data_IF_531821703691
#
_entry.id   IF_531821703691
#
_cell.length_a   1.000
_cell.length_b   1.000
_cell.length_c   1.000
_cell.angle_alpha   90.00
_cell.angle_beta   90.00
_cell.angle_gamma   90.00
#
_symmetry.space_group_name_H-M   'P 1'
#
loop_
_entity.id
_entity.type
_entity.pdbx_description
1 polymer ?
#
# COMPACT_ATOMS: atom_id res chain seq x y z
N UNK A 1 24.62 -2.27 3.08
CA UNK A 1 23.21 -2.69 3.02
C UNK A 1 22.67 -2.96 4.31
N UNK A 2 21.65 -2.58 4.85
CA UNK A 2 21.05 -2.47 6.28
C UNK A 2 20.86 -3.75 6.60
N UNK A 3 20.56 -4.86 5.74
CA UNK A 3 19.81 -6.07 5.92
C UNK A 3 20.98 -7.23 6.28
N UNK A 4 22.02 -6.47 5.42
CA UNK A 4 24.03 -7.65 6.05
C UNK A 4 23.92 -7.20 7.23
N UNK A 5 23.97 -6.04 7.75
CA UNK A 5 24.40 -5.65 9.29
C UNK A 5 23.25 -6.77 10.27
N UNK A 6 22.37 -7.07 10.09
CA UNK A 6 21.47 -7.93 11.29
C UNK A 6 21.39 -9.64 10.29
N UNK A 7 22.28 -9.81 9.50
CA UNK A 7 22.17 -11.29 8.89
C UNK A 7 21.11 -11.52 8.16
N UNK A 8 20.03 -10.79 8.00
CA UNK A 8 18.73 -10.90 7.43
C UNK A 8 19.04 -11.46 6.08
N UNK A 9 18.76 -12.72 5.23
CA UNK A 9 18.98 -12.81 3.88
C UNK A 9 17.62 -12.67 3.20
N UNK A 10 18.13 -11.36 1.85
CA UNK A 10 17.16 -11.39 1.30
C UNK A 10 17.29 -11.84 -0.48
N UNK A 11 15.89 -11.53 -1.19
CA UNK A 11 16.05 -11.96 -2.06
C UNK A 11 15.28 -10.74 -3.26
N UNK A 12 16.20 -10.31 -4.43
CA UNK A 12 15.36 -9.27 -4.72
C UNK A 12 14.99 -9.60 -6.17
N UNK A 13 13.68 -9.56 -6.73
CA UNK A 13 12.78 -9.61 -7.57
C UNK A 13 11.81 -8.81 -8.69
N UNK A 14 12.50 -8.63 -9.62
CA UNK A 14 11.82 -7.65 -10.83
C UNK A 14 11.28 -7.85 -11.67
N UNK A 15 10.22 -7.47 -11.98
CA UNK A 15 9.26 -7.48 -13.21
C UNK A 15 9.14 -6.88 -14.17
N UNK A 16 10.26 -6.82 -15.20
CA UNK A 16 9.88 -6.01 -16.64
C UNK A 16 9.08 -6.51 -17.54
N UNK A 17 8.64 -5.43 -18.75
CA UNK A 17 7.73 -5.61 -19.51
C UNK A 17 6.64 -6.43 -19.01
N UNK A 18 5.77 -6.31 -17.61
CA UNK A 18 4.24 -6.68 -17.49
C UNK A 18 3.58 -5.25 -17.75
N UNK A 19 2.67 -5.38 -18.55
CA UNK A 19 1.44 -4.42 -18.52
C UNK A 19 0.30 -4.28 -17.86
N UNK A 20 0.06 -5.83 -17.29
CA UNK A 20 -0.88 -5.82 -16.40
C UNK A 20 -0.32 -5.72 -15.11
N UNK A 21 -0.74 -5.31 -14.07
CA UNK A 21 0.07 -4.68 -12.71
C UNK A 21 -0.83 -6.02 -11.52
N UNK A 22 -2.21 -6.62 -12.17
CA UNK A 22 -1.93 -7.97 -11.03
C UNK A 22 -1.33 -9.17 -11.80
N UNK A 23 -1.60 -9.44 -12.71
CA UNK A 23 -0.27 -10.49 -13.30
C UNK A 23 0.91 -10.63 -12.58
N UNK A 24 1.35 -8.84 -12.72
CA UNK A 24 2.68 -9.06 -12.11
C UNK A 24 2.86 -9.09 -10.52
N UNK A 25 1.99 -8.70 -10.00
CA UNK A 25 2.07 -9.44 -8.70
C UNK A 25 1.82 -10.26 -8.19
N UNK A 26 0.60 -10.90 -9.09
CA UNK A 26 0.30 -12.53 -8.68
C UNK A 26 2.01 -13.59 -8.83
N UNK A 27 2.79 -13.20 -10.09
CA UNK A 27 3.45 -13.35 -10.73
C UNK A 27 5.08 -13.73 -9.41
N UNK A 28 5.29 -12.19 -8.78
CA UNK A 28 6.45 -11.73 -7.77
C UNK A 28 5.76 -12.50 -6.78
N UNK A 29 4.43 -12.85 -6.12
CA UNK A 29 3.88 -13.81 -5.07
C UNK A 29 3.93 -15.45 -5.22
N UNK A 30 4.17 -15.88 -6.92
CA UNK A 30 4.24 -17.00 -7.32
C UNK A 30 5.89 -17.31 -7.11
N UNK A 31 6.86 -16.46 -7.19
CA UNK A 31 7.99 -17.21 -7.12
C UNK A 31 8.64 -16.57 -5.68
N UNK A 32 8.26 -15.91 -5.54
CA UNK A 32 8.32 -15.98 -3.49
C UNK A 32 8.09 -16.73 -3.19
N UNK A 33 6.77 -17.69 -3.01
CA UNK A 33 6.21 -19.26 -2.75
C UNK A 33 6.33 -20.12 -2.77
N UNK A 34 7.69 -20.25 -4.02
CA UNK A 34 8.50 -21.13 -4.15
C UNK A 34 10.11 -21.23 -3.71
N UNK A 35 10.24 -20.08 -2.89
CA UNK A 35 11.48 -19.61 -2.30
C UNK A 35 11.26 -20.28 -0.78
N UNK A 36 11.32 -21.76 -0.25
CA UNK A 36 11.13 -22.56 0.37
C UNK A 36 11.46 -21.54 2.18
N UNK A 37 12.79 -20.77 1.71
CA UNK A 37 13.33 -20.58 2.86
C UNK A 37 12.80 -18.96 3.32
N UNK A 38 12.10 -18.39 2.47
CA UNK A 38 11.76 -17.16 2.62
C UNK A 38 10.40 -17.13 3.23
N UNK A 39 10.60 -16.15 4.50
CA UNK A 39 9.20 -16.17 5.63
C UNK A 39 8.42 -14.78 5.44
N UNK A 40 8.64 -13.86 4.45
CA UNK A 40 8.49 -12.60 4.36
C UNK A 40 8.32 -11.68 2.68
N UNK A 41 7.04 -11.19 2.09
CA UNK A 41 7.24 -10.74 0.98
C UNK A 41 7.18 -9.28 1.45
N UNK A 42 8.37 -8.64 0.89
CA UNK A 42 7.56 -6.81 0.84
C UNK A 42 6.91 -6.77 -0.37
N UNK A 43 6.39 -6.23 -1.47
CA UNK A 43 6.26 -5.27 -1.96
C UNK A 43 6.52 -3.81 -2.07
N UNK A 44 7.33 -3.45 -2.84
CA UNK A 44 8.28 -2.02 -2.91
C UNK A 44 7.71 -1.41 -4.23
N UNK A 45 6.92 -0.62 -4.55
CA UNK A 45 6.50 0.27 -5.94
C UNK A 45 7.52 1.11 -6.23
N UNK A 46 8.25 0.92 -7.85
CA UNK A 46 9.51 1.61 -8.01
C UNK A 46 9.60 3.15 -7.92
N UNK A 47 8.42 4.06 -7.57
CA UNK A 47 8.46 5.29 -6.98
C UNK A 47 7.95 5.32 -5.55
N UNK A 48 8.24 4.38 -4.64
CA UNK A 48 8.31 4.88 -3.66
C UNK A 48 9.67 4.82 -2.87
N UNK A 49 9.98 5.88 -2.24
CA UNK A 49 11.14 6.33 -1.23
C UNK A 49 10.73 5.95 0.04
N UNK A 50 11.92 5.52 0.80
CA UNK A 50 11.80 4.56 2.06
C UNK A 50 12.64 4.68 2.73
N UNK A 51 13.01 4.87 4.23
CA UNK A 51 14.02 4.53 5.02
C UNK A 51 14.70 3.04 5.14
N UNK A 52 15.83 1.91 4.71
CA UNK A 52 15.84 0.87 4.96
C UNK A 52 15.41 0.30 6.47
N UNK A 53 15.61 1.31 7.71
CA UNK A 53 15.00 0.82 9.12
C UNK A 53 13.56 0.23 8.83
N UNK A 54 12.64 1.41 7.95
CA UNK A 54 11.21 0.69 8.02
C UNK A 54 10.87 -0.82 7.34
N UNK A 55 11.50 -1.16 6.37
CA UNK A 55 11.56 -2.66 5.97
C UNK A 55 11.92 -3.18 7.46
N UNK A 56 13.05 -3.24 8.05
CA UNK A 56 13.49 -4.22 8.96
C UNK A 56 12.53 -4.27 10.37
N UNK A 57 11.69 -2.55 10.47
CA UNK A 57 11.03 -2.53 11.40
C UNK A 57 9.34 -3.22 11.23
N UNK A 58 8.87 -3.33 10.06
CA UNK A 58 7.84 -3.89 9.77
C UNK A 58 8.23 -5.55 9.38
N UNK A 59 9.20 -6.03 9.38
CA UNK A 59 9.29 -7.49 9.55
C UNK A 59 9.55 -7.97 10.91
N UNK A 60 10.21 -6.85 12.12
CA UNK A 60 10.05 -6.91 13.31
C UNK A 60 8.87 -7.25 14.31
N UNK A 61 7.59 -6.23 13.48
CA UNK A 61 5.86 -6.63 14.35
C UNK A 61 5.28 -7.47 14.32
N UNK A 62 6.38 -8.76 13.42
CA UNK A 62 5.69 -10.13 13.25
C UNK A 62 4.16 -10.06 13.25
N UNK A 63 3.19 -9.20 12.37
CA UNK A 63 2.02 -8.78 11.95
C UNK A 63 1.83 -9.70 10.46
N UNK A 64 0.47 -10.23 10.25
CA UNK A 64 0.53 -10.96 9.19
C UNK A 64 0.46 -9.91 8.01
N UNK A 65 -0.05 -8.65 7.82
CA UNK A 65 0.24 -7.92 7.28
C UNK A 65 0.78 -6.79 7.97
N UNK A 66 1.55 -5.78 7.27
CA UNK A 66 1.58 -4.59 7.69
C UNK A 66 2.15 -3.08 6.20
N UNK A 67 1.63 -2.39 6.46
CA UNK A 67 2.12 -1.58 5.05
C UNK A 67 2.28 0.12 5.82
N UNK A 68 3.05 0.80 5.35
CA UNK A 68 3.53 2.13 5.30
C UNK A 68 2.61 3.17 4.07
N UNK A 69 1.96 3.92 5.14
CA UNK A 69 0.93 4.68 3.94
C UNK A 69 1.88 6.06 3.34
N UNK A 70 1.57 5.97 1.87
CA UNK A 70 2.13 7.23 0.82
C UNK A 70 1.23 7.96 0.16
N UNK A 71 1.55 9.46 -0.27
CA UNK A 71 0.80 10.04 -0.18
C UNK A 71 -0.29 10.01 -1.77
N UNK A 72 -0.92 9.92 -2.32
CA UNK A 72 -1.45 10.22 -3.76
C UNK A 72 -1.03 11.30 -4.34
N UNK A 73 -0.75 10.97 -5.58
CA UNK A 73 0.28 11.98 -6.94
C UNK A 73 -0.71 12.74 -7.38
N UNK A 74 -1.44 13.85 -5.99
CA UNK A 74 -2.18 14.64 -6.48
C UNK A 74 -1.96 15.87 -5.40
N UNK A 75 -2.29 17.09 -5.66
CA UNK A 75 -2.57 18.08 -4.89
C UNK A 75 -3.80 18.75 -4.40
N UNK A 76 -3.83 18.39 -3.29
CA UNK A 76 -5.62 18.95 -2.51
C UNK A 76 -5.54 20.20 -2.37
N UNK A 77 -5.92 20.74 -3.48
CA UNK A 77 -6.09 22.16 -3.64
C UNK A 77 -6.96 23.26 -2.18
N UNK A 78 -8.13 22.40 -2.37
CA UNK A 78 -9.39 22.46 -1.03
C UNK A 78 -8.58 22.62 0.41
N UNK A 79 -7.77 21.48 0.07
CA UNK A 79 -7.39 21.17 1.79
C UNK A 79 -6.47 22.17 2.16
N UNK A 80 -5.54 22.83 0.72
CA UNK A 80 -4.54 23.55 1.40
C UNK A 80 -5.14 25.10 1.39
N UNK A 81 -6.18 25.45 0.38
CA UNK A 81 -6.72 26.62 0.81
C UNK A 81 -8.19 26.96 2.16
N UNK A 82 -8.42 25.71 2.81
CA UNK A 82 -9.08 25.50 4.22
C UNK A 82 -7.90 25.95 5.11
N UNK A 83 -6.67 25.12 4.89
CA UNK A 83 -5.93 25.52 5.75
C UNK A 83 -4.94 26.76 6.47
N UNK A 84 -4.35 27.20 4.87
CA UNK A 84 -4.81 29.02 4.81
C UNK A 84 -5.33 29.70 5.63
N UNK A 85 -6.49 29.64 5.61
CA UNK A 85 -7.53 30.31 5.56
C UNK A 85 -7.86 29.75 7.01
N UNK A 86 -8.02 28.85 8.00
CA UNK A 86 -8.01 28.25 9.29
C UNK A 86 -7.06 28.75 10.30
N UNK A 87 -5.89 28.98 9.46
CA UNK A 87 -4.62 29.43 10.56
C UNK A 87 -3.99 30.03 9.70
N UNK A 88 -3.76 31.40 10.10
CA UNK A 88 -2.89 32.46 9.13
C UNK A 88 -1.05 32.10 9.63
N UNK A 89 -0.42 31.79 10.46
CA UNK A 89 0.56 31.23 10.74
C UNK A 89 1.08 29.87 9.93
N UNK A 90 0.45 30.03 9.18
CA UNK A 90 1.26 28.81 7.71
C UNK A 90 1.91 28.93 7.06
N UNK A 91 2.82 28.53 6.60
CA UNK A 91 4.34 28.94 5.69
C UNK A 91 4.44 28.23 5.14
N UNK A 92 5.25 28.40 3.82
CA UNK A 92 6.18 27.40 2.82
C UNK A 92 6.70 26.35 2.99
N UNK A 93 6.80 26.07 4.37
CA UNK A 93 7.49 24.85 5.15
C UNK A 93 6.64 24.31 5.43
N UNK A 94 5.34 24.43 6.02
CA UNK A 94 4.36 23.95 6.63
C UNK A 94 3.61 23.15 6.07
N UNK A 95 2.93 24.65 4.75
CA UNK A 95 1.59 24.26 4.09
C UNK A 95 1.86 22.62 3.33
N UNK A 96 2.70 22.43 2.69
CA UNK A 96 2.96 20.92 1.86
C UNK A 96 2.40 19.77 2.60
N UNK A 97 2.60 19.68 4.01
CA UNK A 97 1.63 18.87 4.43
C UNK A 97 0.02 18.65 4.41
N UNK A 98 -0.29 19.71 4.15
CA UNK A 98 -1.68 19.89 3.66
C UNK A 98 -2.47 19.05 2.29
N UNK A 99 -1.15 18.97 1.93
CA UNK A 99 -1.29 18.67 -0.03
C UNK A 99 -1.78 17.35 -0.43
N UNK A 100 -2.03 16.73 0.66
CA UNK A 100 -1.17 15.31 0.24
C UNK A 100 -2.90 14.59 0.54
N UNK A 101 -3.23 13.73 -0.19
CA UNK A 101 -4.29 12.43 1.07
C UNK A 101 -3.93 11.19 0.54
N UNK A 102 -3.82 10.43 1.36
CA UNK A 102 -3.23 9.00 1.40
C UNK A 102 -3.48 7.95 0.81
N UNK A 103 -3.07 6.83 0.77
CA UNK A 103 -4.07 5.70 -0.06
C UNK A 103 -4.21 4.51 1.18
N UNK A 104 -4.92 4.60 2.23
CA UNK A 104 -5.29 4.01 3.21
C UNK A 104 -6.97 4.61 3.68
N UNK A 105 -7.54 3.78 3.40
CA UNK A 105 -8.41 3.47 4.35
C UNK A 105 -8.45 2.83 6.25
N UNK A 106 -9.07 3.73 7.01
CA UNK A 106 -9.16 3.51 8.32
C UNK A 106 -10.26 2.71 8.86
N UNK A 107 -10.05 1.51 9.56
CA UNK A 107 -11.22 0.69 10.31
C UNK A 107 -11.27 1.47 11.55
N UNK A 108 -12.46 2.50 11.33
CA UNK A 108 -13.23 2.92 12.20
C UNK A 108 -14.12 2.12 13.21
N UNK A 109 -13.77 2.20 14.35
CA UNK A 109 -14.97 1.73 15.60
C UNK A 109 -15.98 2.32 15.27
N UNK A 110 -17.05 1.33 15.72
CA UNK A 110 -18.84 1.69 15.37
C UNK A 110 -18.88 1.75 16.92
N UNK A 111 -20.46 2.28 17.23
CA UNK A 111 -20.84 2.62 18.79
C UNK A 111 -21.74 1.77 18.66
N UNK A 112 -22.15 1.65 19.45
CA UNK A 112 -23.37 0.65 20.42
C UNK A 112 -25.12 0.33 18.96
N UNK A 113 -24.44 1.60 18.74
CA UNK A 113 -25.86 2.26 17.22
C UNK A 113 -25.67 1.33 15.71
N UNK A 114 -23.95 0.92 15.92
CA UNK A 114 -23.82 0.25 14.52
C UNK A 114 -22.84 1.59 13.74
N UNK A 115 -23.12 2.93 14.14
CA UNK A 115 -22.66 3.97 13.20
C UNK A 115 -21.13 4.09 13.70
N UNK A 116 -20.67 4.73 12.72
CA UNK A 116 -18.63 4.78 12.58
C UNK A 116 -18.25 6.46 13.66
N UNK A 117 -17.47 5.71 13.89
CA UNK A 117 -17.03 6.92 15.38
C UNK A 117 -15.53 6.89 14.63
N UNK A 118 -14.88 8.36 14.82
CA UNK A 118 -13.96 8.86 14.20
C UNK A 118 -12.15 7.88 15.23
N UNK A 119 -12.90 7.30 16.04
CA UNK A 119 -11.75 5.94 16.58
C UNK A 119 -11.27 4.97 15.74
N UNK A 120 -9.94 5.41 15.56
CA UNK A 120 -9.43 3.85 15.02
C UNK A 120 -8.86 2.86 16.03
N UNK A 121 -8.65 1.94 15.50
CA UNK A 121 -8.07 0.78 16.33
C UNK A 121 -6.94 0.59 16.50
N UNK A 122 -6.10 0.54 17.59
CA UNK A 122 -4.81 0.56 17.78
C UNK A 122 -4.50 -0.82 18.28
N UNK A 123 -3.27 -1.04 18.33
CA UNK A 123 -2.70 -2.46 18.74
C UNK A 123 -0.99 -2.53 18.46
N UNK A 124 -0.60 -2.50 19.65
CA UNK A 124 0.92 -2.47 19.62
C UNK A 124 1.89 -1.24 18.78
N UNK A 125 1.46 -0.38 19.29
CA UNK A 125 1.94 1.18 18.11
C UNK A 125 1.29 1.02 16.60
N UNK A 126 0.29 0.19 15.85
CA UNK A 126 -0.01 -0.18 14.81
C UNK A 126 -1.56 0.57 14.86
N UNK A 127 -2.03 0.96 13.74
CA UNK A 127 -3.45 1.14 13.25
C UNK A 127 -4.06 0.04 12.49
N UNK A 128 -5.24 -0.32 12.86
CA UNK A 128 -5.85 -1.29 12.39
C UNK A 128 -6.29 -0.54 10.79
N UNK A 129 -6.50 -1.17 9.68
CA UNK A 129 -7.08 -0.63 8.51
C UNK A 129 -7.69 -1.60 7.66
N UNK A 130 -8.83 -0.77 7.48
CA UNK A 130 -9.66 -1.59 6.10
C UNK A 130 -8.61 -2.14 4.84
N UNK A 131 -8.48 -0.73 3.96
CA UNK A 131 -7.76 -1.24 3.19
C UNK A 131 -6.70 -0.66 2.62
N UNK A 132 -5.40 -1.02 2.25
CA UNK A 132 -4.14 -0.23 2.11
C UNK A 132 -3.62 -0.54 0.46
N UNK A 133 -2.63 0.28 0.14
CA UNK A 133 -1.91 0.05 -0.77
C UNK A 133 -1.20 -1.03 -0.74
N UNK A 134 -0.49 -1.59 -2.06
CA UNK A 134 0.53 -2.76 -2.19
C UNK A 134 2.00 -1.60 -2.60
N UNK A 135 2.13 -0.30 -2.61
CA UNK A 135 3.17 0.29 -3.13
C UNK A 135 4.46 0.11 -1.61
N UNK A 136 4.10 -0.29 -0.12
CA UNK A 136 4.89 -0.50 0.59
C UNK A 136 4.20 -1.49 1.78
N UNK A 137 4.12 -2.48 1.40
CA UNK A 137 4.04 -3.69 1.86
C UNK A 137 4.24 -4.90 2.40
N UNK A 138 4.42 -5.18 3.75
CA UNK A 138 4.82 -6.33 4.23
C UNK A 138 3.99 -7.34 4.61
N UNK A 139 3.84 -8.86 3.87
CA UNK A 139 2.96 -9.88 3.94
C UNK A 139 3.68 -11.00 4.54
N UNK A 140 2.95 -12.16 5.73
CA UNK A 140 3.72 -13.18 5.83
C UNK A 140 3.46 -14.46 5.23
N UNK A 141 4.33 -15.33 4.89
CA UNK A 141 4.44 -16.36 3.98
C UNK A 141 3.21 -17.08 4.40
N UNK A 142 2.71 -17.38 5.57
CA UNK A 142 1.38 -17.86 5.88
C UNK A 142 -0.11 -17.29 5.61
N UNK A 143 -0.22 -16.32 5.09
CA UNK A 143 -1.24 -15.10 5.09
C UNK A 143 -1.18 -15.68 3.06
N UNK A 144 -0.49 -15.82 2.48
CA UNK A 144 -0.68 -16.33 1.19
C UNK A 144 -1.03 -17.94 1.41
N UNK A 145 -0.46 -18.76 2.07
CA UNK A 145 -0.51 -19.64 1.93
C UNK A 145 -1.99 -20.24 2.26
N UNK A 146 -2.70 -19.23 3.27
CA UNK A 146 -3.73 -19.59 3.69
C UNK A 146 -4.89 -18.99 2.81
N UNK A 147 -4.61 -18.09 1.86
CA UNK A 147 -5.46 -17.54 0.81
C UNK A 147 -5.40 -18.51 -0.32
N UNK A 148 -4.31 -19.04 -0.07
CA UNK A 148 -4.64 -20.62 -1.21
C UNK A 148 -4.87 -21.66 -1.12
N UNK A 149 -5.13 -21.59 0.08
CA UNK A 149 -6.11 -23.20 0.15
C UNK A 149 -7.43 -22.79 0.63
N UNK A 150 -7.76 -21.45 1.29
CA UNK A 150 -9.39 -21.01 0.91
C UNK A 150 -9.81 -20.63 -0.23
N UNK A 151 -9.04 -20.34 -1.54
CA UNK A 151 -9.42 -19.68 -2.43
C UNK A 151 -8.51 -20.20 -3.86
N UNK A 152 -8.93 -21.54 -3.14
CA UNK A 152 -8.88 -22.56 -4.54
C UNK A 152 -9.46 -21.74 -5.83
N UNK A 153 -10.30 -21.44 -5.84
CA UNK A 153 -11.02 -21.34 -7.35
C UNK A 153 -9.90 -19.70 -7.90
N UNK A 154 -9.60 -19.29 -7.13
CA UNK A 154 -8.02 -18.42 -8.14
C UNK A 154 -6.98 -18.52 -8.36
N UNK A 155 -7.21 -20.27 -8.50
CA UNK A 155 -5.69 -20.70 -9.39
C UNK A 155 -6.03 -20.68 -10.86
N UNK A 156 -5.01 -20.26 -11.56
CA UNK A 156 -5.05 -20.17 -13.04
C UNK A 156 -3.80 -20.59 -13.58
N UNK A 157 -4.04 -20.63 -14.71
CA UNK A 157 -3.10 -21.47 -15.63
C UNK A 157 -2.45 -19.98 -16.63
N UNK A 158 -1.46 -19.91 -16.07
CA UNK A 158 -0.44 -18.32 -16.59
C UNK A 158 -0.04 -18.66 -17.99
N UNK A 159 0.05 -17.70 -18.87
CA UNK A 159 -0.19 -17.63 -20.70
C UNK A 159 1.59 -17.30 -20.92
N UNK A 160 2.38 -16.52 -19.45
CA UNK A 160 3.54 -16.22 -20.06
C UNK A 160 4.57 -17.14 -19.82
N UNK A 161 5.66 -17.56 -20.60
CA UNK A 161 6.43 -18.52 -20.11
C UNK A 161 7.41 -17.87 -18.75
N UNK A 162 6.84 -18.57 -17.83
CA UNK A 162 7.55 -19.07 -16.48
C UNK A 162 8.35 -20.42 -16.76
N UNK A 163 9.11 -20.46 -15.57
CA UNK A 163 9.54 -21.99 -15.28
C UNK A 163 8.31 -22.79 -14.59
N UNK A 164 8.22 -24.11 -14.69
CA UNK A 164 7.20 -24.91 -14.16
C UNK A 164 7.21 -25.40 -12.87
N UNK A 165 7.84 -24.71 -12.25
CA UNK A 165 8.28 -24.50 -10.41
C UNK A 165 7.62 -23.20 -10.24
N UNK A 166 7.08 -22.73 -10.73
CA UNK A 166 6.37 -20.96 -10.50
C UNK A 166 4.38 -21.20 -10.94
N UNK A 167 4.68 -22.16 -11.84
CA UNK A 167 3.00 -22.39 -12.31
C UNK A 167 2.33 -22.77 -10.66
N UNK A 168 2.48 -23.79 -9.85
CA UNK A 168 2.22 -24.40 -9.12
C UNK A 168 1.44 -23.21 -7.74
N UNK A 169 2.09 -21.85 -8.06
CA UNK A 169 1.40 -21.29 -7.09
C UNK A 169 1.09 -19.73 -7.72
N UNK A 170 0.35 -20.44 -9.36
CA UNK A 170 -0.20 -19.06 -9.91
C UNK A 170 -1.73 -18.83 -9.25
N UNK A 171 -2.23 -17.74 -8.91
CA UNK A 171 -3.39 -17.67 -7.88
C UNK A 171 -3.79 -15.96 -8.38
N UNK A 172 -4.84 -15.68 -8.30
CA UNK A 172 -5.51 -14.11 -8.60
C UNK A 172 -5.94 -13.70 -7.72
N UNK A 173 -4.70 -13.55 -6.83
CA UNK A 173 -4.93 -12.88 -5.55
C UNK A 173 -5.00 -11.56 -5.60
N UNK A 174 -4.38 -10.89 -6.63
CA UNK A 174 -4.38 -9.30 -6.89
C UNK A 174 -5.26 -8.96 -7.82
N UNK A 175 -6.20 -9.70 -8.30
CA UNK A 175 -7.58 -9.21 -9.65
C UNK A 175 -8.34 -8.69 -8.70
N UNK A 176 -9.11 -7.29 -9.49
CA UNK A 176 -9.85 -6.62 -9.46
C UNK A 176 -10.95 -7.02 -8.85
N UNK A 177 -12.11 -6.78 -8.40
CA UNK A 177 -13.65 -7.56 -7.88
C UNK A 177 -14.07 -5.38 -7.85
N UNK A 178 -15.39 -6.19 -7.76
CA UNK A 178 -16.32 -5.01 -7.28
C UNK A 178 -17.04 -5.77 -6.38
N UNK A 179 -16.72 -5.02 -5.26
CA UNK A 179 -16.98 -5.45 -4.08
C UNK A 179 -18.91 -6.28 -3.81
N UNK A 180 -19.12 -6.97 -3.43
CA UNK A 180 -20.17 -7.64 -3.48
C UNK A 180 -20.79 -6.89 -2.07
N UNK A 181 -20.33 -6.01 -1.30
CA UNK A 181 -21.70 -5.67 -0.21
C UNK A 181 -21.25 -3.70 -0.46
N UNK A 182 -20.43 -2.93 -0.92
CA UNK A 182 -20.65 -2.15 -1.55
C UNK A 182 -20.30 -1.56 -2.53
N UNK A 183 -20.44 -2.61 -3.85
CA UNK A 183 -20.29 -2.68 -4.77
C UNK A 183 -19.87 -1.39 -6.11
N UNK A 184 -18.51 -0.85 -4.59
CA UNK A 184 -17.17 -0.18 -5.12
C UNK A 184 -16.35 -0.78 -6.26
N UNK A 185 -15.56 -0.46 -7.36
CA UNK A 185 -15.07 -1.44 -7.59
C UNK A 185 -13.78 -1.10 -7.22
N UNK A 186 -12.67 -2.25 -6.44
CA UNK A 186 -11.26 -2.10 -5.76
C UNK A 186 -10.49 -2.53 -6.52
N UNK A 187 -9.72 -1.96 -6.67
CA UNK A 187 -8.08 -2.21 -7.12
C UNK A 187 -7.53 -3.22 -6.53
N UNK A 188 -6.54 -3.41 -7.01
CA UNK A 188 -5.98 -5.13 -6.99
C UNK A 188 -5.52 -5.27 -5.38
N UNK A 189 -5.22 -3.69 -4.92
CA UNK A 189 -4.24 -4.10 -3.41
C UNK A 189 -5.75 -3.91 -2.37
N UNK A 190 -6.60 -3.29 -3.27
CA UNK A 190 -7.96 -3.28 -1.65
C UNK A 190 -8.69 -4.69 -1.87
N UNK A 191 -8.58 -5.98 -3.32
CA UNK A 191 -9.13 -6.43 -3.47
C UNK A 191 -8.25 -8.03 -2.55
N UNK A 192 -6.96 -7.74 -2.80
CA UNK A 192 -6.38 -8.84 -1.53
C UNK A 192 -6.47 -8.30 -0.19
N UNK A 193 -6.97 -7.39 0.40
CA UNK A 193 -6.94 -6.64 1.56
C UNK A 193 -8.35 -7.22 1.79
N UNK A 194 -9.71 -6.91 0.99
CA UNK A 194 -10.89 -7.69 1.27
C UNK A 194 -10.57 -9.08 1.11
N UNK A 195 -10.17 -9.57 0.49
CA UNK A 195 -9.77 -11.51 0.54
C UNK A 195 -9.37 -11.60 2.14
N UNK A 196 -8.00 -10.76 2.73
CA UNK A 196 -7.80 -11.13 3.75
C UNK A 196 -8.51 -11.20 4.82
N UNK A 197 -9.04 -10.05 4.75
CA UNK A 197 -10.40 -9.82 5.48
C UNK A 197 -11.66 -10.54 5.84
N UNK A 198 -12.07 -11.13 4.74
CA UNK A 198 -13.19 -12.02 4.48
C UNK A 198 -12.87 -13.50 5.56
N UNK A 199 -11.45 -13.74 5.50
CA UNK A 199 -10.95 -14.87 6.17
C UNK A 199 -10.53 -14.55 7.57
N UNK A 200 -11.17 -12.95 7.97
CA UNK A 200 -10.87 -12.90 9.13
C UNK A 200 -9.38 -12.27 9.73
N UNK A 201 -8.65 -12.01 8.89
CA UNK A 201 -7.59 -11.27 8.76
C UNK A 201 -7.09 -10.07 8.64
N UNK A 202 -6.42 -9.44 9.84
CA UNK A 202 -6.03 -7.50 9.66
C UNK A 202 -4.84 -7.04 9.00
N UNK A 203 -5.24 -6.15 8.46
CA UNK A 203 -4.21 -5.07 8.02
C UNK A 203 -4.10 -3.93 8.58
N UNK A 204 -2.59 -4.35 9.11
CA UNK A 204 -2.04 -2.54 10.13
C UNK A 204 -1.19 -1.57 9.55
N UNK A 205 -1.28 -0.57 9.65
CA UNK A 205 -0.63 0.80 9.27
C UNK A 205 0.47 0.59 10.20
N UNK A 206 1.80 0.82 10.18
CA UNK A 206 3.12 1.71 10.74
C UNK A 206 2.78 2.80 10.41
N UNK A 207 2.38 3.55 11.94
CA UNK A 207 2.35 4.99 11.90
C UNK A 207 3.94 5.95 11.27
N UNK A 208 4.28 5.05 11.61
CA UNK A 208 6.15 5.82 12.12
C UNK A 208 6.72 5.68 10.58
N UNK A 209 6.23 4.91 9.57
CA UNK A 209 6.57 4.77 8.11
C UNK A 209 6.29 6.38 7.40
N UNK A 210 7.60 6.91 6.96
CA UNK A 210 6.94 8.19 6.08
C UNK A 210 7.98 8.06 5.08
N UNK A 211 6.50 7.64 3.72
CA UNK A 211 7.22 7.50 2.53
C UNK A 211 6.85 8.41 1.89
N UNK A 212 7.76 8.94 0.88
CA UNK A 212 7.21 9.83 -0.59
C UNK A 212 6.70 8.97 -1.37
N UNK A 213 6.04 9.64 -2.31
CA UNK A 213 5.44 9.23 -3.62
C UNK A 213 6.07 10.17 -4.87
N UNK A 214 7.27 9.69 -5.67
CA UNK A 214 7.90 10.38 -6.52
C UNK A 214 6.94 10.02 -8.06
N UNK A 215 6.91 11.62 -8.45
CA UNK A 215 5.78 11.66 -9.36
C UNK A 215 6.33 12.75 -10.53
N UNK A 216 5.68 13.08 -11.48
CA UNK A 216 5.87 13.71 -12.57
C UNK A 216 4.94 14.44 -12.35
N UNK A 217 5.39 16.36 -12.34
CA UNK A 217 4.13 17.11 -11.68
C UNK A 217 4.42 18.08 -13.01
N UNK A 218 3.34 18.62 -13.52
CA UNK A 218 3.20 19.58 -14.31
C UNK A 218 3.46 21.03 -13.85
N UNK A 219 4.35 22.23 -14.11
CA UNK A 219 4.06 23.33 -13.09
C UNK A 219 3.68 24.19 -14.51
N UNK A 220 2.32 24.98 -14.09
CA UNK A 220 1.36 25.42 -14.73
C UNK A 220 2.06 27.28 -14.61
N UNK A 221 2.14 27.42 -15.63
CA UNK A 221 2.73 29.10 -15.60
C UNK A 221 1.31 29.69 -15.78
N UNK A 222 1.21 31.15 -15.47
CA UNK A 222 0.41 32.57 -15.08
C UNK A 222 0.90 33.60 -15.41
N UNK A 223 1.55 34.02 -16.79
CA UNK A 223 2.29 34.88 -17.19
C UNK A 223 1.79 36.21 -16.67
N UNK A 224 0.39 36.10 -16.37
CA UNK A 224 -0.59 37.50 -16.35
C UNK A 224 -0.32 37.90 -14.94
N UNK A 225 0.59 37.13 -13.89
CA UNK A 225 1.09 37.41 -12.20
C UNK A 225 2.19 38.22 -12.40
N UNK A 226 2.65 37.79 -13.45
CA UNK A 226 4.11 38.77 -13.50
C UNK A 226 3.86 40.09 -14.48
N UNK A 227 2.88 40.42 -15.09
CA UNK A 227 2.89 41.27 -15.63
C UNK A 227 2.22 42.72 -15.20
N UNK A 228 1.01 42.00 -14.34
CA UNK A 228 0.24 43.03 -12.89
C UNK A 228 0.38 43.34 -11.95
N UNK A 229 1.94 42.81 -11.58
CA UNK A 229 2.18 43.33 -10.08
C UNK A 229 1.56 42.66 -8.99
N UNK A 230 0.90 41.36 -9.21
CA UNK A 230 0.00 41.30 -7.77
C UNK A 230 1.11 40.55 -6.55
N UNK A 231 1.01 40.79 -5.81
CA UNK A 231 2.25 40.36 -4.50
C UNK A 231 2.21 38.74 -4.50
N UNK A 232 3.73 38.43 -4.52
CA UNK A 232 3.75 36.78 -4.58
C UNK A 232 3.32 36.06 -2.75
#
# INVERSE_FOLDING_TARGET
IMCNKYDIPYTISTLANESLITRGRNTLTSFFMENSDATHLFFVDADIEFEPEDLLRMVAYDKPVVVGAYPKKAINWESIIHAVRANTNENANTIEGHSSNYVVNFDFLRNEKGDKTPQVQISDNLIKLKDAGTGFMCIQKQVIQQMFDKHTDLKYVNDINVDQKFEKHMYALFDTMIDPDSRRYLSEDYTFCRRWQEMGGDVWLDPRTALNHIGHYTFRGNIRKLLTGDPI
#
